data_IF_717564747546
#
_entry.id   IF_717564747546
#
_cell.length_a   1.000
_cell.length_b   1.000
_cell.length_c   1.000
_cell.angle_alpha   90.00
_cell.angle_beta   90.00
_cell.angle_gamma   90.00
#
_symmetry.space_group_name_H-M   'P 1'
#
loop_
_entity.id
_entity.type
_entity.pdbx_description
1 polymer ?
#
# COMPACT_ATOMS: atom_id res chain seq x y z
N UNK A 1 3.29 1.78 18.01
CA UNK A 1 3.43 0.45 16.91
C UNK A 1 2.52 -0.27 16.74
N UNK A 2 1.74 -0.61 15.57
CA UNK A 2 0.68 -1.53 15.31
C UNK A 2 1.32 -2.38 14.23
N UNK A 3 1.01 -3.21 14.69
CA UNK A 3 0.25 -4.46 13.18
C UNK A 3 -0.70 -4.45 12.65
N UNK A 4 -0.92 -4.00 11.21
CA UNK A 4 -2.52 -4.24 10.44
C UNK A 4 -2.67 -4.55 9.26
N UNK A 5 -3.63 -5.84 9.55
CA UNK A 5 -3.75 -6.74 7.99
C UNK A 5 -4.87 -6.13 7.50
N UNK A 6 -4.74 -6.12 6.03
CA UNK A 6 -6.18 -5.78 5.52
C UNK A 6 -6.01 -6.72 4.27
N UNK A 7 -7.41 -7.12 3.59
CA UNK A 7 -7.57 -7.85 2.21
C UNK A 7 -8.33 -7.31 1.89
N UNK A 8 -8.36 -7.23 0.15
CA UNK A 8 -9.36 -5.90 -0.60
C UNK A 8 -9.61 -7.17 -1.82
N UNK A 9 -10.93 -6.94 -2.25
CA UNK A 9 -10.92 -7.48 -3.49
C UNK A 9 -10.22 -6.56 -4.28
N UNK A 10 -9.58 -7.87 -5.42
CA UNK A 10 -8.77 -6.87 -6.40
C UNK A 10 -8.45 -8.01 -7.74
N UNK A 11 -8.14 -7.43 -9.05
CA UNK A 11 -8.39 -8.75 -10.38
C UNK A 11 -7.55 -8.03 -10.99
N UNK A 12 -6.67 -7.00 -10.72
CA UNK A 12 -5.55 -6.77 -11.76
C UNK A 12 -4.20 -7.06 -11.29
N UNK A 13 -3.48 -8.19 -11.31
CA UNK A 13 -2.20 -8.67 -11.94
C UNK A 13 -1.25 -7.71 -11.52
N UNK A 14 0.19 -7.79 -10.85
CA UNK A 14 1.15 -7.46 -11.15
C UNK A 14 2.25 -8.08 -11.44
N UNK A 15 3.11 -8.25 -12.44
CA UNK A 15 4.25 -8.86 -13.28
C UNK A 15 5.21 -8.64 -12.75
N UNK A 16 5.74 -7.44 -12.09
CA UNK A 16 7.42 -7.39 -11.54
C UNK A 16 6.85 -6.84 -10.06
N UNK A 17 7.93 -7.13 -9.45
CA UNK A 17 7.75 -6.72 -7.52
C UNK A 17 8.29 -5.04 -8.22
N UNK A 18 7.61 -3.92 -7.12
CA UNK A 18 7.99 -2.42 -7.27
C UNK A 18 8.01 -1.97 -6.21
N UNK A 19 9.01 -0.84 -5.31
CA UNK A 19 9.37 -0.43 -3.95
C UNK A 19 9.51 1.04 -4.10
N UNK A 20 8.51 1.66 -3.57
CA UNK A 20 8.56 2.90 -3.79
C UNK A 20 8.67 3.66 -1.89
N UNK A 21 9.33 4.74 -2.16
CA UNK A 21 9.61 5.39 -0.58
C UNK A 21 10.67 4.72 0.30
N UNK A 22 10.32 5.50 1.96
CA UNK A 22 11.79 5.37 2.67
C UNK A 22 10.40 5.23 4.13
N UNK A 23 11.19 4.61 5.38
CA UNK A 23 10.31 4.60 6.43
C UNK A 23 12.07 5.79 7.21
N UNK A 24 11.36 7.00 7.05
CA UNK A 24 11.66 8.07 7.25
C UNK A 24 10.36 8.94 8.11
N UNK A 25 10.64 10.06 9.52
CA UNK A 25 9.78 10.53 10.08
C UNK A 25 8.47 11.07 9.06
N UNK A 26 7.47 10.73 9.02
CA UNK A 26 6.71 11.40 7.93
C UNK A 26 6.16 10.76 6.58
N UNK A 27 7.34 10.10 6.20
CA UNK A 27 6.97 9.19 4.85
C UNK A 27 7.08 7.53 5.38
N UNK A 28 6.73 7.09 4.12
CA UNK A 28 6.75 5.42 4.34
C UNK A 28 7.38 4.90 2.77
N UNK A 29 7.66 3.45 2.97
CA UNK A 29 7.88 2.38 2.27
C UNK A 29 6.57 1.87 1.77
N UNK A 30 6.54 1.33 0.59
CA UNK A 30 5.27 0.80 0.08
C UNK A 30 6.22 -0.34 -0.96
N UNK A 31 6.41 -2.06 -0.84
CA UNK A 31 6.77 -2.94 -1.33
C UNK A 31 5.38 -3.67 -2.25
N UNK A 32 5.33 -3.80 -3.24
CA UNK A 32 4.50 -4.80 -3.79
C UNK A 32 5.04 -5.84 -4.53
N UNK A 33 4.58 -7.04 -4.17
CA UNK A 33 5.16 -8.70 -5.07
C UNK A 33 3.96 -9.04 -5.19
N UNK A 34 3.92 -9.60 -6.98
CA UNK A 34 3.04 -10.72 -7.81
C UNK A 34 2.59 -11.61 -6.18
N UNK A 35 0.93 -12.43 -6.32
CA UNK A 35 0.58 -12.91 -5.55
C UNK A 35 -0.26 -13.77 -6.50
N UNK A 36 0.11 -15.24 -5.75
CA UNK A 36 -1.43 -16.20 -6.36
C UNK A 36 -2.40 -16.02 -5.77
N UNK A 37 -2.83 -15.26 -4.75
CA UNK A 37 -4.00 -15.41 -4.32
C UNK A 37 -4.85 -14.56 -4.93
N UNK A 38 -6.07 -14.76 -4.68
CA UNK A 38 -7.52 -14.39 -5.29
C UNK A 38 -7.86 -12.66 -4.89
N UNK A 39 -7.76 -12.39 -3.31
CA UNK A 39 -7.50 -11.01 -3.26
C UNK A 39 -5.99 -10.27 -2.94
N UNK A 40 -5.91 -9.36 -3.00
CA UNK A 40 -4.99 -8.21 -2.31
C UNK A 40 -4.39 -7.96 -1.19
N UNK A 41 -3.35 -8.44 -0.41
CA UNK A 41 -3.44 -9.04 0.91
C UNK A 41 -1.84 -7.48 1.15
N UNK A 42 -2.53 -6.81 2.42
CA UNK A 42 -1.98 -5.93 3.14
C UNK A 42 -1.25 -5.88 4.46
N UNK A 43 0.06 -5.81 4.64
CA UNK A 43 0.69 -6.41 6.10
C UNK A 43 1.25 -4.79 6.07
N UNK A 44 1.01 -4.56 7.30
CA UNK A 44 1.37 -2.68 7.08
C UNK A 44 1.76 -2.79 9.00
N UNK A 45 2.87 -2.10 8.91
CA UNK A 45 3.91 -1.52 10.80
C UNK A 45 3.39 -0.40 10.33
N UNK A 46 3.24 0.62 11.24
CA UNK A 46 2.96 1.52 11.63
C UNK A 46 3.29 2.27 13.34
N UNK A 47 4.09 3.24 12.39
CA UNK A 47 4.18 4.39 14.27
C UNK A 47 3.18 4.49 15.05
N UNK A 48 2.18 4.86 14.33
CA UNK A 48 1.10 5.38 14.72
C UNK A 48 -0.46 4.78 15.23
N UNK A 49 -0.12 4.46 16.13
CA UNK A 49 -1.30 3.62 17.23
C UNK A 49 -2.45 4.40 16.62
N UNK A 50 -3.77 3.41 16.90
CA UNK A 50 -5.03 3.55 16.78
C UNK A 50 -5.63 4.22 15.60
N UNK A 51 -4.88 4.02 14.41
CA UNK A 51 -5.38 4.48 12.97
C UNK A 51 -5.67 3.35 12.15
N UNK A 52 -6.35 2.43 12.75
CA UNK A 52 -6.39 1.64 11.66
C UNK A 52 -7.90 1.57 10.77
N UNK A 53 -8.49 3.16 11.58
CA UNK A 53 -10.01 3.22 10.46
C UNK A 53 -9.35 4.36 9.66
N UNK A 54 -8.32 5.08 9.67
CA UNK A 54 -8.01 5.69 8.97
C UNK A 54 -7.50 4.74 7.97
N UNK A 55 -6.31 4.23 7.89
CA UNK A 55 -5.86 3.36 7.06
C UNK A 55 -6.84 2.62 6.43
N UNK A 56 -7.64 2.01 6.85
CA UNK A 56 -8.84 1.11 5.94
C UNK A 56 -9.92 2.44 5.33
N UNK A 57 -9.65 3.40 5.39
CA UNK A 57 -10.53 4.70 4.51
C UNK A 57 -9.57 4.89 3.27
N UNK A 58 -8.48 5.29 3.68
CA UNK A 58 -7.29 5.36 2.40
C UNK A 58 -7.02 4.27 1.76
N UNK A 59 -6.93 3.00 1.96
CA UNK A 59 -6.83 1.98 1.46
C UNK A 59 -8.21 1.44 0.75
N UNK A 60 -9.54 1.77 1.07
CA UNK A 60 -10.49 1.55 0.13
C UNK A 60 -10.90 2.50 -0.78
N UNK A 61 -10.41 3.73 -0.70
CA UNK A 61 -10.50 4.91 -2.26
C UNK A 61 -9.29 4.02 -2.67
N UNK A 62 -8.14 4.21 -2.42
CA UNK A 62 -7.14 3.44 -3.42
C UNK A 62 -7.38 2.29 -4.39
N UNK A 63 -8.22 1.06 -3.40
CA UNK A 63 -8.55 0.08 -4.18
C UNK A 63 -9.73 0.62 -5.03
N UNK A 64 -10.89 0.99 -4.82
CA UNK A 64 -12.27 1.60 -5.29
C UNK A 64 -11.77 2.25 -6.75
N UNK A 65 -10.11 2.39 -6.87
CA UNK A 65 -9.86 3.10 -8.35
C UNK A 65 -9.11 2.10 -8.44
N UNK A 66 -7.84 1.60 -8.57
CA UNK A 66 -6.78 0.65 -8.65
C UNK A 66 -7.03 -0.71 -7.80
N UNK A 67 -7.69 -1.49 -8.59
CA UNK A 67 -7.95 -2.40 -7.84
C UNK A 67 -6.82 -3.82 -8.12
N UNK A 68 -5.29 -3.38 -7.97
CA UNK A 68 -4.44 -4.15 -8.05
C UNK A 68 -4.67 -5.35 -7.24
N UNK A 69 -3.84 -6.26 -8.18
CA UNK A 69 -4.11 -8.03 -7.13
C UNK A 69 -2.16 -8.25 -7.10
N UNK A 70 -2.31 -7.79 -5.94
CA UNK A 70 -0.78 -8.16 -5.28
C UNK A 70 -0.84 -8.28 -3.49
N UNK A 71 0.75 -8.62 -3.25
CA UNK A 71 0.80 -8.79 -1.69
C UNK A 71 1.85 -7.41 -1.79
N UNK A 72 1.13 -6.48 -0.35
CA UNK A 72 1.70 -5.55 -0.39
C UNK A 72 2.19 -5.23 1.17
N UNK A 73 3.43 -4.53 1.19
CA UNK A 73 3.91 -4.61 2.76
C UNK A 73 4.23 -3.19 2.66
N UNK A 74 3.77 -2.55 3.94
CA UNK A 74 3.73 -1.44 3.88
C UNK A 74 4.79 -0.77 5.02
N UNK A 75 5.45 -0.38 5.80
CA UNK A 75 6.47 -0.01 6.64
C UNK A 75 6.14 1.62 6.95
N UNK A 76 5.47 2.18 7.91
CA UNK A 76 5.06 3.64 7.92
C UNK A 76 5.55 4.41 9.12
N UNK A 77 6.18 5.41 9.31
CA UNK A 77 6.44 6.72 10.38
C UNK A 77 5.68 7.46 10.72
N UNK A 78 4.35 7.03 10.29
CA UNK A 78 3.79 8.97 10.68
C UNK A 78 3.80 9.18 9.47
N UNK A 79 3.31 9.00 8.49
CA UNK A 79 3.31 9.87 6.96
C UNK A 79 1.49 10.29 7.40
N UNK A 80 1.56 11.22 6.87
CA UNK A 80 -0.40 11.74 6.57
C UNK A 80 -0.59 10.94 5.73
N UNK A 81 -2.27 11.02 6.39
CA UNK A 81 -3.41 9.98 5.11
C UNK A 81 -2.52 10.35 3.00
N UNK A 82 -2.27 11.78 3.00
CA UNK A 82 -1.95 12.43 2.08
C UNK A 82 -0.95 11.98 1.11
N UNK A 83 0.27 11.92 1.86
CA UNK A 83 1.77 11.23 2.01
C UNK A 83 1.45 9.40 1.48
N UNK A 84 0.43 8.46 2.09
CA UNK A 84 0.18 7.41 2.09
C UNK A 84 -0.34 7.11 0.54
N UNK A 85 -1.71 7.84 0.54
CA UNK A 85 -1.97 7.82 -0.72
C UNK A 85 -1.09 8.31 -2.22
N UNK A 86 0.15 9.06 -1.87
CA UNK A 86 0.90 9.71 -2.55
C UNK A 86 1.63 8.22 -3.14
N UNK A 87 2.18 8.05 -2.16
CA UNK A 87 3.27 6.46 -2.10
C UNK A 87 2.55 5.15 -2.91
N UNK A 88 1.34 5.24 -2.56
CA UNK A 88 0.20 4.11 -3.24
C UNK A 88 0.63 4.31 -4.32
N UNK A 89 0.49 5.29 -4.76
CA UNK A 89 -0.48 5.99 -6.51
C UNK A 89 0.74 6.01 -7.38
N UNK A 90 2.54 6.48 -6.99
CA UNK A 90 3.53 5.98 -7.06
C UNK A 90 3.81 4.57 -7.86
N UNK A 91 3.56 4.01 -6.76
CA UNK A 91 3.97 2.63 -6.57
C UNK A 91 3.20 1.70 -7.87
N UNK A 92 1.75 2.20 -8.33
CA UNK A 92 0.55 1.86 -9.22
C UNK A 92 1.88 2.32 -10.33
N UNK A 93 2.10 3.84 -10.71
CA UNK A 93 2.50 4.20 -11.68
C UNK A 93 4.08 3.59 -12.10
N UNK A 94 4.65 3.06 -11.13
CA UNK A 94 5.88 2.55 -11.46
C UNK A 94 5.20 1.31 -12.04
N UNK A 95 4.69 0.61 -11.93
CA UNK A 95 4.41 -0.93 -12.80
C UNK A 95 3.98 -0.57 -14.28
N UNK A 96 3.37 0.58 -14.38
CA UNK A 96 2.73 1.02 -16.00
C UNK A 96 4.74 1.38 -17.06
N UNK A 97 5.33 1.42 -16.35
CA UNK A 97 6.78 1.78 -17.09
C UNK A 97 6.31 3.19 -17.90
N UNK A 98 6.08 4.54 -16.77
CA UNK A 98 6.13 5.81 -17.94
C UNK A 98 7.59 5.90 -17.51
N UNK A 99 8.48 5.35 -18.68
CA UNK A 99 9.63 6.39 -18.82
C UNK A 99 9.18 7.84 -19.24
#
# INVERSE_FOLDING_TARGET
MEKLHFNFPASKPIDHPVHIGVVASGDLEVIMRPTTADEAQLSIVTGSDGFKTVWQNVLKRYFDRYPLLAEFEINDFGATPGVVNLRLTQAMEALNDEQ
#
